data_IF_452638059984
#
_entry.id   IF_452638059984
#
_cell.length_a   1.000
_cell.length_b   1.000
_cell.length_c   1.000
_cell.angle_alpha   90.00
_cell.angle_beta   90.00
_cell.angle_gamma   90.00
#
_symmetry.space_group_name_H-M   'P 1'
#
loop_
_entity.id
_entity.type
_entity.pdbx_description
1 polymer ?
#
# COMPACT_ATOMS: atom_id res chain seq x y z
N UNK A 1 5.56 -7.40 -4.94
CA UNK A 1 5.87 -7.64 -3.79
C UNK A 1 6.66 -6.10 -3.43
N UNK A 2 6.34 -5.00 -3.13
CA UNK A 2 6.75 -3.65 -3.35
C UNK A 2 8.18 -3.60 -2.55
N UNK A 3 8.12 -3.89 -1.18
CA UNK A 3 9.24 -4.23 -0.91
C UNK A 3 10.59 -5.20 -1.30
N UNK A 4 10.20 -6.26 -2.16
CA UNK A 4 11.39 -7.30 -2.24
C UNK A 4 11.41 -6.80 -3.77
N UNK A 5 10.61 -6.02 -4.16
CA UNK A 5 10.19 -5.66 -5.66
C UNK A 5 11.87 -4.96 -6.14
N UNK A 6 11.63 -4.05 -4.93
CA UNK A 6 12.64 -2.39 -4.81
C UNK A 6 13.90 -2.64 -4.31
N UNK A 7 14.32 -3.56 -3.79
CA UNK A 7 15.01 -4.16 -2.57
C UNK A 7 16.38 -4.24 -3.35
N UNK A 8 17.87 -3.99 -2.69
CA UNK A 8 18.96 -4.67 -3.29
C UNK A 8 19.37 -5.89 -2.75
N UNK A 9 20.47 -6.31 -3.45
CA UNK A 9 20.54 -7.76 -3.37
C UNK A 9 20.54 -8.28 -1.72
N UNK A 10 21.46 -7.24 -1.15
CA UNK A 10 21.52 -7.34 0.59
C UNK A 10 20.54 -7.25 0.93
N UNK A 11 19.35 -6.65 1.20
CA UNK A 11 18.35 -6.39 1.42
C UNK A 11 17.17 -7.40 0.84
N UNK A 12 17.11 -7.72 -0.11
CA UNK A 12 16.80 -8.95 -0.53
C UNK A 12 17.21 -10.07 -0.29
N UNK A 13 18.62 -10.62 0.29
CA UNK A 13 18.83 -11.63 0.93
C UNK A 13 17.92 -11.86 2.75
N UNK A 14 18.49 -10.37 2.96
CA UNK A 14 17.90 -10.45 4.47
C UNK A 14 16.49 -10.93 4.70
N UNK A 15 15.38 -10.28 3.64
CA UNK A 15 14.21 -10.22 3.67
C UNK A 15 13.80 -11.66 3.60
N UNK A 16 14.61 -12.49 2.56
CA UNK A 16 14.44 -13.37 2.64
C UNK A 16 14.14 -14.92 3.90
N UNK A 17 15.55 -14.24 4.59
CA UNK A 17 16.06 -14.32 5.59
C UNK A 17 14.82 -14.71 7.09
N UNK A 18 14.89 -13.33 6.68
CA UNK A 18 13.55 -12.93 8.08
C UNK A 18 12.51 -13.72 7.51
N UNK A 19 12.02 -13.60 6.53
CA UNK A 19 10.47 -14.77 6.01
C UNK A 19 10.41 -16.28 5.91
N UNK A 20 11.51 -16.98 5.91
CA UNK A 20 11.93 -17.86 6.13
C UNK A 20 11.63 -18.82 7.70
N UNK A 21 11.92 -17.97 8.61
CA UNK A 21 12.30 -17.88 9.91
C UNK A 21 10.60 -18.47 10.25
N UNK A 22 10.11 -19.91 11.00
CA UNK A 22 9.15 -20.13 11.62
C UNK A 22 8.50 -19.30 12.42
N UNK A 23 9.48 -18.41 13.74
CA UNK A 23 8.74 -17.38 14.22
C UNK A 23 9.49 -16.14 14.15
N UNK A 24 9.06 -14.80 14.27
CA UNK A 24 10.19 -13.91 14.02
C UNK A 24 9.51 -12.93 15.39
N UNK A 25 11.16 -12.34 15.81
CA UNK A 25 11.66 -12.02 17.39
C UNK A 25 11.05 -10.66 17.30
N UNK A 26 11.16 -9.87 18.47
CA UNK A 26 11.09 -8.47 18.26
C UNK A 26 11.93 -7.79 17.42
N UNK A 27 13.39 -8.22 17.62
CA UNK A 27 14.40 -7.56 17.02
C UNK A 27 14.14 -7.90 14.98
N UNK A 28 13.19 -8.90 14.64
CA UNK A 28 12.82 -9.17 13.65
C UNK A 28 11.84 -8.07 13.25
N UNK A 29 11.16 -8.00 14.27
CA UNK A 29 10.34 -6.62 13.82
C UNK A 29 10.79 -5.23 13.02
N UNK A 30 11.77 -4.45 14.48
CA UNK A 30 12.24 -3.85 14.12
C UNK A 30 13.38 -3.23 13.12
N UNK A 31 13.57 -4.80 12.17
CA UNK A 31 14.25 -4.87 10.87
C UNK A 31 13.26 -4.77 9.78
N UNK A 32 12.46 -4.94 9.83
CA UNK A 32 10.90 -4.91 8.71
C UNK A 32 10.86 -3.56 9.03
N UNK A 33 10.62 -3.00 10.16
CA UNK A 33 10.09 -2.02 10.42
C UNK A 33 10.99 -0.80 9.61
N UNK A 34 12.06 -1.13 9.94
CA UNK A 34 13.44 -0.11 9.13
C UNK A 34 13.41 -0.22 7.56
N UNK A 35 13.51 -1.85 7.06
CA UNK A 35 13.54 -2.05 5.68
C UNK A 35 11.96 -0.87 5.34
N UNK A 36 10.92 -1.52 5.48
CA UNK A 36 9.05 -0.34 5.17
C UNK A 36 10.11 1.17 4.87
N UNK A 37 10.79 1.32 6.04
CA UNK A 37 11.20 2.87 6.08
C UNK A 37 11.82 3.36 5.14
N UNK A 38 13.07 2.69 5.21
CA UNK A 38 14.01 2.56 3.77
C UNK A 38 13.61 3.09 2.64
N UNK A 39 12.60 2.38 2.08
CA UNK A 39 12.29 2.23 0.78
C UNK A 39 10.76 2.98 0.39
N UNK A 40 10.85 3.60 1.54
CA UNK A 40 9.65 4.93 1.77
C UNK A 40 8.41 4.08 1.71
N UNK A 41 8.31 2.23 1.89
CA UNK A 41 7.14 1.49 1.49
C UNK A 41 5.49 2.48 1.88
N UNK A 42 5.54 3.15 2.86
CA UNK A 42 3.87 3.65 3.21
C UNK A 42 4.10 4.76 2.01
N UNK A 43 4.82 5.34 1.84
CA UNK A 43 4.51 6.69 0.83
C UNK A 43 4.46 5.90 -0.55
N UNK A 44 4.66 5.20 -1.41
CA UNK A 44 4.61 4.99 -2.26
C UNK A 44 2.89 4.06 -2.31
N UNK A 45 2.63 3.09 -0.45
CA UNK A 45 1.56 2.62 -0.87
C UNK A 45 0.37 3.33 -0.86
N UNK A 46 0.60 5.23 -0.19
CA UNK A 46 -0.19 6.02 0.16
C UNK A 46 -0.60 6.37 -1.46
N UNK A 47 0.54 6.61 -2.18
CA UNK A 47 0.23 6.94 -3.48
C UNK A 47 -0.68 6.06 -4.52
N UNK A 48 -0.70 4.84 -4.29
CA UNK A 48 -1.04 3.50 -5.33
C UNK A 48 -2.47 3.97 -4.88
N UNK A 49 -2.47 3.68 -3.40
CA UNK A 49 -3.89 3.73 -2.93
C UNK A 49 -5.09 4.89 -3.72
N UNK A 50 -4.02 6.35 -3.77
CA UNK A 50 -4.79 7.82 -4.23
C UNK A 50 -5.16 7.38 -5.35
N UNK A 51 -4.05 6.45 -6.48
CA UNK A 51 -4.20 5.98 -7.05
C UNK A 51 -5.80 5.71 -7.99
N UNK A 52 -5.83 4.15 -6.83
CA UNK A 52 -6.78 3.25 -7.32
C UNK A 52 -8.24 4.18 -6.57
N UNK A 53 -8.26 5.19 -6.05
CA UNK A 53 -9.39 5.80 -5.73
C UNK A 53 -10.04 6.48 -7.11
N UNK A 54 -8.50 7.53 -8.02
CA UNK A 54 -8.30 8.16 -8.60
C UNK A 54 -9.68 7.32 -9.92
N UNK A 55 -9.04 6.27 -9.88
CA UNK A 55 -9.77 5.32 -11.02
C UNK A 55 -11.21 5.15 -10.79
N UNK A 56 -11.29 4.76 -9.87
CA UNK A 56 -13.01 4.51 -9.55
C UNK A 56 -13.68 5.36 -9.51
N UNK A 57 -13.38 6.59 -8.55
CA UNK A 57 -14.13 7.57 -8.95
C UNK A 57 -13.86 8.15 -10.64
N UNK A 58 -13.20 8.24 -11.49
CA UNK A 58 -13.01 8.27 -12.97
C UNK A 58 -13.92 7.35 -13.75
N UNK A 59 -14.16 5.65 -13.09
CA UNK A 59 -14.85 4.85 -13.42
C UNK A 59 -16.38 5.32 -13.17
N UNK A 60 -16.91 5.62 -11.73
CA UNK A 60 -18.00 6.13 -11.71
C UNK A 60 -18.89 7.44 -12.07
N UNK A 61 -17.69 8.29 -12.68
CA UNK A 61 -18.16 9.74 -13.55
C UNK A 61 -18.33 8.70 -15.23
N UNK A 62 -18.40 8.26 -15.74
CA UNK A 62 -18.52 7.39 -17.02
C UNK A 62 -20.10 7.15 -17.10
N UNK A 63 -20.58 6.65 -15.68
CA UNK A 63 -22.09 6.53 -15.57
C UNK A 63 -23.17 7.91 -15.75
N UNK A 64 -24.40 7.80 -16.26
CA UNK A 64 -24.98 8.88 -15.95
C UNK A 64 -25.25 9.49 -13.86
N UNK A 65 -25.56 10.82 -14.15
CA UNK A 65 -25.41 11.19 -12.63
C UNK A 65 -26.80 9.92 -11.93
N UNK A 66 -26.54 10.31 -11.08
CA UNK A 66 -27.67 9.27 -10.05
C UNK A 66 -27.48 9.84 -8.30
N UNK A 67 -28.46 9.44 -7.98
CA UNK A 67 -27.96 9.91 -6.13
C UNK A 67 -27.12 8.59 -5.45
N UNK A 68 -27.35 7.70 -6.51
CA UNK A 68 -26.70 6.27 -6.03
C UNK A 68 -25.09 6.56 -5.85
N UNK A 69 -24.56 6.99 -7.59
CA UNK A 69 -23.30 7.29 -8.19
C UNK A 69 -22.82 8.84 -7.18
N UNK A 70 -23.26 9.40 -6.74
CA UNK A 70 -22.52 10.78 -5.77
C UNK A 70 -22.08 10.13 -4.62
N UNK A 71 -23.32 8.94 -4.10
CA UNK A 71 -23.24 8.58 -2.67
C UNK A 71 -21.72 7.84 -2.70
N UNK A 72 -21.90 6.66 -3.65
CA UNK A 72 -20.79 5.89 -3.77
C UNK A 72 -19.38 6.64 -3.79
N UNK A 73 -19.55 7.60 -4.34
CA UNK A 73 -18.63 8.75 -4.21
C UNK A 73 -17.67 9.22 -3.77
N UNK A 74 -19.07 9.74 -2.79
CA UNK A 74 -18.51 10.37 -1.27
C UNK A 74 -17.83 9.09 -0.60
N UNK A 75 -18.42 7.85 -0.29
CA UNK A 75 -17.77 6.85 0.44
C UNK A 75 -16.49 6.62 0.13
N UNK A 76 -15.96 6.57 -1.53
CA UNK A 76 -14.71 6.23 -1.62
C UNK A 76 -13.86 7.43 -0.95
N UNK A 77 -14.53 8.18 -1.17
CA UNK A 77 -13.62 9.88 -0.95
C UNK A 77 -13.17 9.77 0.54
N UNK A 78 -14.17 9.14 1.48
CA UNK A 78 -14.10 8.69 2.76
C UNK A 78 -12.71 8.24 3.32
N UNK A 79 -12.81 7.42 2.26
CA UNK A 79 -11.37 6.20 2.64
C UNK A 79 -9.96 7.52 2.45
N UNK A 80 -9.87 8.46 1.68
CA UNK A 80 -8.46 8.99 1.92
C UNK A 80 -8.66 10.19 2.79
N UNK A 81 -8.94 10.29 4.07
CA UNK A 81 -9.53 10.82 5.32
C UNK A 81 -9.01 10.73 6.15
N UNK A 82 -8.67 8.81 6.48
CA UNK A 82 -8.58 8.23 7.68
C UNK A 82 -6.43 8.29 7.19
#
# INVERSE_FOLDING_TARGET
MLLLDQADKNDKKLIHSLFAKPERSQGDEVVILSLLSRYQIRKQMDKEFQTIVNNLVKFLNSFPESSIRNLLKEQILKLLEE
#
